data_IF_969027355487
#
_entry.id   IF_969027355487
#
_cell.length_a   1.000
_cell.length_b   1.000
_cell.length_c   1.000
_cell.angle_alpha   90.00
_cell.angle_beta   90.00
_cell.angle_gamma   90.00
#
_symmetry.space_group_name_H-M   'P 1'
#
loop_
_entity.id
_entity.type
_entity.pdbx_description
1 polymer ?
#
# COMPACT_ATOMS: atom_id res chain seq x y z
N UNK A 1 -4.42 -10.70 -52.46
CA UNK A 1 -4.71 -11.15 -51.01
C UNK A 1 -5.26 -9.05 -49.95
N UNK A 2 -5.75 -8.81 -49.31
CA UNK A 2 -6.14 -7.84 -48.76
C UNK A 2 -5.53 -7.95 -47.58
N UNK A 3 -4.83 -6.84 -46.98
CA UNK A 3 -4.48 -6.76 -45.53
C UNK A 3 -5.98 -6.47 -44.59
N UNK A 4 -6.49 -7.21 -43.56
CA UNK A 4 -7.36 -7.71 -42.70
C UNK A 4 -7.55 -5.52 -41.95
N UNK A 5 -8.10 -5.90 -42.27
CA UNK A 5 -8.58 -4.43 -41.80
C UNK A 5 -8.34 -4.28 -40.48
N UNK A 6 -7.71 -2.91 -39.59
CA UNK A 6 -7.53 -3.39 -38.03
C UNK A 6 -8.78 -3.39 -37.28
N UNK A 7 -9.84 -2.69 -37.55
CA UNK A 7 -11.41 -3.03 -36.99
C UNK A 7 -11.97 -4.68 -36.83
N UNK A 8 -11.54 -5.51 -37.46
CA UNK A 8 -11.93 -6.85 -37.53
C UNK A 8 -11.10 -7.33 -36.51
N UNK A 9 -10.46 -7.39 -35.32
CA UNK A 9 -9.90 -8.03 -34.21
C UNK A 9 -10.67 -8.27 -32.99
N UNK A 10 -11.02 -9.35 -32.81
CA UNK A 10 -11.73 -9.81 -31.62
C UNK A 10 -11.26 -9.05 -30.71
N UNK A 11 -11.89 -7.98 -29.51
CA UNK A 11 -11.61 -7.64 -28.46
C UNK A 11 -10.91 -8.79 -27.55
N UNK A 12 -9.66 -8.07 -27.00
CA UNK A 12 -9.00 -9.28 -26.16
C UNK A 12 -9.76 -9.93 -24.74
N UNK A 13 -10.29 -10.89 -24.89
CA UNK A 13 -11.36 -11.61 -23.64
C UNK A 13 -10.23 -10.62 -22.35
N UNK A 14 -11.35 -9.86 -21.50
CA UNK A 14 -10.64 -9.10 -20.45
C UNK A 14 -10.55 -9.61 -19.18
N UNK A 15 -9.13 -10.41 -19.03
CA UNK A 15 -8.43 -11.17 -18.95
C UNK A 15 -9.18 -11.09 -16.73
N UNK A 16 -9.67 -12.21 -16.90
CA UNK A 16 -10.19 -12.86 -15.33
C UNK A 16 -9.00 -12.40 -15.08
N UNK A 17 -9.20 -11.60 -13.37
CA UNK A 17 -8.15 -10.75 -12.62
C UNK A 17 -6.75 -11.15 -12.90
N UNK A 18 -6.07 -10.59 -13.11
CA UNK A 18 -4.68 -10.91 -13.35
C UNK A 18 -3.92 -11.21 -11.95
N UNK A 19 -4.02 -12.74 -11.59
CA UNK A 19 -2.84 -12.55 -10.52
C UNK A 19 -1.85 -11.93 -10.10
N UNK A 20 -0.37 -11.12 -11.27
CA UNK A 20 0.67 -10.96 -10.97
C UNK A 20 0.56 -9.91 -10.97
N UNK A 21 -1.20 -8.99 -11.12
CA UNK A 21 -0.90 -7.20 -11.01
C UNK A 21 -1.23 -7.00 -9.74
N UNK A 22 -2.09 -7.64 -9.11
CA UNK A 22 -2.77 -7.94 -7.62
C UNK A 22 -1.52 -8.19 -6.50
N UNK A 23 -0.79 -8.92 -7.21
CA UNK A 23 0.48 -9.60 -6.18
C UNK A 23 1.78 -8.65 -6.76
N UNK A 24 1.89 -7.57 -7.93
CA UNK A 24 2.82 -6.46 -8.08
C UNK A 24 2.41 -5.19 -6.92
N UNK A 25 0.84 -4.86 -6.49
CA UNK A 25 0.64 -3.88 -6.15
C UNK A 25 0.70 -3.72 -4.89
N UNK A 26 0.75 -5.48 -4.02
CA UNK A 26 0.90 -5.45 -2.54
C UNK A 26 1.93 -5.59 -2.08
N UNK A 27 3.37 -5.73 -3.33
CA UNK A 27 4.54 -5.61 -2.88
C UNK A 27 5.21 -3.90 -3.04
N UNK A 28 4.27 -3.05 -4.05
CA UNK A 28 4.61 -1.77 -3.75
C UNK A 28 4.22 -0.97 -2.42
N UNK A 29 2.82 -1.24 -2.35
CA UNK A 29 2.51 -1.40 -0.98
C UNK A 29 2.85 -1.32 0.48
N UNK A 30 3.67 -2.63 0.04
CA UNK A 30 4.34 -3.06 1.26
C UNK A 30 5.75 -2.71 1.62
N UNK A 31 6.30 -2.14 0.65
CA UNK A 31 7.59 -1.36 0.29
C UNK A 31 7.08 0.08 0.76
N UNK A 32 6.35 0.84 0.52
CA UNK A 32 5.70 2.40 0.83
C UNK A 32 5.68 2.19 2.29
N UNK A 33 4.68 1.40 2.94
CA UNK A 33 4.31 1.34 4.17
C UNK A 33 5.60 1.16 5.15
N UNK A 34 6.67 0.08 4.66
CA UNK A 34 7.83 0.31 5.33
C UNK A 34 8.86 0.88 5.65
N UNK A 35 8.60 1.77 4.15
CA UNK A 35 9.36 3.31 4.44
C UNK A 35 9.17 4.17 5.23
N UNK A 36 7.68 4.43 5.25
CA UNK A 36 6.95 5.33 6.20
C UNK A 36 6.97 4.78 7.57
N UNK A 37 6.33 3.58 8.13
CA UNK A 37 6.88 2.88 9.41
C UNK A 37 8.58 2.83 10.15
N UNK A 38 9.32 3.12 8.96
CA UNK A 38 10.41 3.16 9.23
C UNK A 38 10.69 4.05 9.67
N UNK A 39 10.64 5.19 9.48
CA UNK A 39 10.66 6.98 9.50
C UNK A 39 10.06 7.07 11.00
N UNK A 40 8.32 6.94 11.05
CA UNK A 40 7.88 7.33 11.96
C UNK A 40 8.49 6.55 13.43
N UNK A 41 8.81 5.01 13.48
CA UNK A 41 9.34 4.86 14.51
C UNK A 41 10.85 5.44 14.60
N UNK A 42 12.03 5.98 13.79
CA UNK A 42 12.14 6.93 14.13
C UNK A 42 12.16 8.66 14.60
N UNK A 43 11.13 8.85 14.50
CA UNK A 43 10.60 10.22 14.67
C UNK A 43 9.82 10.41 15.93
N UNK A 44 9.61 8.98 16.35
CA UNK A 44 8.85 8.67 17.57
C UNK A 44 9.90 8.21 19.20
N UNK A 45 11.38 7.80 18.26
CA UNK A 45 11.72 6.94 19.22
C UNK A 45 11.83 5.89 19.60
N UNK A 46 11.00 5.07 18.93
CA UNK A 46 10.51 3.96 19.38
C UNK A 46 11.22 2.90 18.20
N UNK A 47 11.70 1.73 19.15
CA UNK A 47 12.51 0.58 18.52
C UNK A 47 11.21 0.39 17.10
N UNK A 48 11.60 -0.37 15.72
CA UNK A 48 10.66 -0.22 15.07
C UNK A 48 10.35 -1.88 15.08
N UNK A 49 10.91 -2.42 15.11
CA UNK A 49 10.29 -3.95 16.00
C UNK A 49 8.94 -4.15 16.87
N UNK A 50 9.44 -2.96 17.84
CA UNK A 50 7.77 -2.53 18.46
C UNK A 50 6.78 -2.34 18.18
N UNK A 51 6.80 -1.32 16.61
CA UNK A 51 5.36 -1.11 15.89
C UNK A 51 5.01 -1.97 14.86
N UNK A 52 6.07 -2.62 14.61
CA UNK A 52 6.07 -4.05 13.83
C UNK A 52 6.76 -4.22 12.50
N UNK A 53 6.85 -5.72 12.49
CA UNK A 53 7.86 -6.29 11.73
C UNK A 53 7.25 -6.50 10.47
N UNK A 54 8.52 -6.49 9.05
CA UNK A 54 7.58 -6.64 7.79
C UNK A 54 6.70 -8.02 7.23
N UNK A 55 6.81 -9.08 8.41
CA UNK A 55 5.60 -9.95 8.20
C UNK A 55 4.27 -9.15 8.91
N UNK A 56 4.47 -8.08 9.75
CA UNK A 56 3.17 -7.41 10.01
C UNK A 56 2.63 -6.51 8.94
N UNK A 57 3.41 -5.89 8.62
CA UNK A 57 2.82 -5.14 7.19
C UNK A 57 2.32 -5.82 5.73
N UNK A 58 2.74 -7.09 5.76
CA UNK A 58 2.27 -7.95 4.64
C UNK A 58 0.95 -8.12 5.33
N UNK A 59 0.67 -8.51 6.39
CA UNK A 59 -0.62 -9.63 6.78
C UNK A 59 -1.91 -8.17 7.09
N UNK A 60 -1.33 -7.14 7.63
CA UNK A 60 -2.28 -6.03 7.65
C UNK A 60 -2.52 -5.11 5.97
N UNK A 61 -1.65 -5.32 4.96
CA UNK A 61 -1.57 -4.78 3.54
C UNK A 61 -2.24 -5.97 2.62
N UNK A 62 -2.82 -7.28 3.11
CA UNK A 62 -3.68 -8.62 2.61
C UNK A 62 -4.97 -8.19 3.21
N UNK A 63 -4.89 -7.47 4.22
CA UNK A 63 -6.37 -7.53 5.44
C UNK A 63 -6.51 -8.45 6.19
N UNK A 64 -5.22 -9.21 6.39
CA UNK A 64 -5.92 -9.98 7.58
C UNK A 64 -6.41 -9.49 8.87
N UNK A 65 -7.76 -10.45 9.38
CA UNK A 65 -8.38 -9.95 10.25
C UNK A 65 -7.01 -10.15 11.81
N UNK A 66 -6.50 -10.65 12.09
CA UNK A 66 -5.92 -11.10 13.21
C UNK A 66 -4.47 -9.92 13.25
N UNK A 67 -4.27 -9.11 11.68
CA UNK A 67 -3.00 -8.67 11.74
C UNK A 67 -2.72 -7.60 12.96
N UNK A 68 -1.70 -7.62 13.79
CA UNK A 68 -1.69 -7.16 15.01
C UNK A 68 -1.23 -5.32 14.92
N UNK A 69 -1.22 -5.02 13.65
CA UNK A 69 -1.49 -3.47 13.54
C UNK A 69 -2.72 -2.87 13.30
N UNK A 70 -4.00 -3.60 13.19
CA UNK A 70 -5.30 -3.51 12.86
C UNK A 70 -5.72 -3.01 14.24
N UNK A 71 -5.40 -3.52 15.86
CA UNK A 71 -5.81 -3.38 16.81
C UNK A 71 -4.80 -2.29 17.92
N UNK A 72 -5.81 -1.60 18.69
CA UNK A 72 -4.94 -0.81 19.55
C UNK A 72 -3.87 0.35 19.48
N UNK A 73 -2.98 0.44 20.06
CA UNK A 73 -2.23 1.48 20.30
C UNK A 73 -1.18 1.90 18.52
N UNK A 74 -1.28 0.51 17.94
CA UNK A 74 -0.43 -0.02 16.73
C UNK A 74 -1.76 0.70 15.93
N UNK A 75 -3.04 0.27 16.13
CA UNK A 75 -3.87 0.85 14.88
C UNK A 75 -3.52 2.50 14.75
N UNK A 76 -4.09 2.98 16.27
CA UNK A 76 -4.08 4.74 16.11
C UNK A 76 -2.58 5.25 15.82
N UNK A 77 -1.30 4.37 15.42
CA UNK A 77 -0.04 4.99 15.44
C UNK A 77 -0.17 4.74 13.73
N UNK A 78 -0.19 3.21 13.15
CA UNK A 78 0.06 2.63 12.20
C UNK A 78 -0.88 2.37 11.13
N UNK A 79 -2.13 1.64 11.64
CA UNK A 79 -3.19 0.63 11.42
C UNK A 79 -3.69 1.85 10.62
N UNK A 80 -4.71 2.53 11.47
CA UNK A 80 -5.52 3.58 10.64
C UNK A 80 -4.94 4.18 9.93
N UNK A 81 -3.83 5.34 9.34
CA UNK A 81 -2.80 5.59 8.55
C UNK A 81 -2.46 5.03 7.49
N UNK A 82 -2.33 3.95 7.49
CA UNK A 82 -1.95 2.74 6.12
C UNK A 82 -3.41 2.39 5.93
N UNK A 83 -4.57 2.69 6.82
CA UNK A 83 -5.75 2.14 6.12
C UNK A 83 -6.66 3.50 5.27
N UNK A 84 -6.11 4.01 5.62
CA UNK A 84 -6.53 5.55 4.88
C UNK A 84 -6.15 5.77 3.53
N UNK A 85 -4.14 4.91 3.44
CA UNK A 85 -3.34 5.39 2.37
C UNK A 85 -4.18 4.26 1.43
N UNK A 86 -4.56 3.11 1.76
CA UNK A 86 -4.37 1.51 1.05
C UNK A 86 -5.91 1.94 0.72
N UNK A 87 -6.47 2.57 1.18
CA UNK A 87 -8.69 3.22 0.79
C UNK A 87 -7.98 3.96 -0.32
N UNK A 88 -6.79 4.90 -0.37
CA UNK A 88 -6.69 6.16 -1.28
C UNK A 88 -7.78 7.09 -0.35
N UNK A 89 -7.60 7.29 0.72
CA UNK A 89 -8.27 8.34 1.13
C UNK A 89 -7.09 9.59 1.85
N UNK A 90 -5.42 8.69 1.67
CA UNK A 90 -4.67 9.26 2.16
C UNK A 90 -3.65 9.28 0.50
N UNK A 91 -2.50 9.90 0.92
CA UNK A 91 -1.47 10.30 -0.21
C UNK A 91 -0.30 10.18 1.08
N UNK A 92 0.92 9.57 0.08
CA UNK A 92 2.42 9.39 0.38
C UNK A 92 3.21 10.36 -0.23
N UNK A 93 3.47 11.93 0.22
CA UNK A 93 4.77 12.38 -0.30
C UNK A 93 5.74 12.47 0.34
N UNK A 94 6.95 13.04 -0.44
CA UNK A 94 7.80 14.15 0.17
C UNK A 94 7.61 15.58 0.51
N UNK A 95 8.16 15.99 1.90
CA UNK A 95 8.09 16.84 2.40
C UNK A 95 9.21 18.38 1.72
N UNK A 96 9.66 18.17 1.01
CA UNK A 96 10.92 18.59 0.56
C UNK A 96 11.81 18.84 1.22
N UNK A 97 12.39 18.07 2.11
CA UNK A 97 13.33 17.85 3.36
C UNK A 97 13.64 16.56 3.29
N UNK A 98 13.33 15.82 2.20
CA UNK A 98 13.38 13.98 2.68
C UNK A 98 12.91 13.46 3.54
N UNK A 99 11.47 13.84 3.94
CA UNK A 99 10.54 13.11 5.36
C UNK A 99 9.60 12.99 4.30
N UNK A 100 9.24 11.58 4.52
CA UNK A 100 7.73 11.12 4.06
C UNK A 100 6.55 11.95 5.15
N UNK A 101 5.66 12.00 4.28
CA UNK A 101 4.45 12.68 5.35
C UNK A 101 3.02 12.07 4.05
N UNK A 102 2.36 11.70 5.53
CA UNK A 102 0.77 11.46 4.87
C UNK A 102 -0.22 12.61 4.74
N UNK A 103 -0.51 12.53 3.55
CA UNK A 103 -1.46 13.84 3.27
C UNK A 103 -3.02 13.15 3.03
N UNK A 104 -3.87 14.15 3.43
CA UNK A 104 -5.55 13.92 3.32
C UNK A 104 -6.00 13.95 2.05
N UNK A 105 -6.34 12.70 0.87
CA UNK A 105 -6.51 12.70 -0.15
C UNK A 105 -8.07 13.45 0.28
N UNK A 106 -8.50 14.94 -0.49
CA UNK A 106 -9.87 15.52 -0.32
C UNK A 106 -10.51 14.71 -2.15
N UNK A 107 -11.68 14.23 -2.20
CA UNK A 107 -12.07 13.97 -3.50
C UNK A 107 -11.57 15.20 -4.28
#
# INVERSE_FOLDING_TARGET
>A
MRPADAGDLPALPEGEGRPTAARRDLRAAVTLVSAWVGQLARDLAIDPVLVGTRSDIEAMVRGDADARMQTGWRHDLVGGPVDELLSGRAALAFDGRGELILIPRRP
#
